data_IF_981983846925
#
_entry.id   IF_981983846925
#
_cell.length_a   1.000
_cell.length_b   1.000
_cell.length_c   1.000
_cell.angle_alpha   90.00
_cell.angle_beta   90.00
_cell.angle_gamma   90.00
#
_symmetry.space_group_name_H-M   'P 1'
#
loop_
_entity.id
_entity.type
_entity.pdbx_description
1 polymer ?
#
# COMPACT_ATOMS: atom_id res chain seq x y z
N UNK A 1 20.04 -11.90 -12.79
CA UNK A 1 20.33 -13.21 -12.25
C UNK A 1 19.03 -13.97 -12.38
N UNK A 2 18.36 -14.22 -13.58
CA UNK A 2 17.20 -14.34 -13.73
C UNK A 2 16.77 -16.06 -13.15
N UNK A 3 15.78 -15.94 -12.14
CA UNK A 3 14.72 -16.63 -11.40
C UNK A 3 14.61 -17.98 -12.05
N UNK A 4 15.82 -18.95 -12.56
CA UNK A 4 15.52 -20.25 -13.27
C UNK A 4 15.40 -20.82 -12.33
N UNK A 5 14.05 -21.57 -12.07
CA UNK A 5 13.38 -22.57 -11.20
C UNK A 5 12.19 -22.65 -11.20
N UNK A 6 11.46 -23.72 -11.50
CA UNK A 6 9.99 -23.84 -11.53
C UNK A 6 8.93 -22.89 -12.43
N UNK A 7 9.39 -22.64 -13.74
CA UNK A 7 8.09 -22.41 -14.44
C UNK A 7 7.43 -21.18 -14.37
N UNK A 8 7.92 -19.83 -13.66
CA UNK A 8 7.21 -18.93 -13.65
C UNK A 8 8.47 -17.76 -13.48
N UNK A 9 8.92 -16.96 -14.77
CA UNK A 9 9.75 -16.60 -14.68
C UNK A 9 9.76 -14.67 -14.82
N UNK A 10 9.67 -14.36 -13.96
CA UNK A 10 9.81 -12.78 -13.46
C UNK A 10 10.03 -11.88 -14.50
N UNK A 11 9.20 -11.46 -15.71
CA UNK A 11 10.30 -10.30 -16.82
C UNK A 11 11.24 -9.06 -16.17
N UNK A 12 12.52 -9.54 -16.29
CA UNK A 12 13.46 -8.59 -15.37
C UNK A 12 13.36 -6.94 -15.75
N UNK A 13 12.23 -6.77 -16.19
CA UNK A 13 12.43 -5.28 -16.93
C UNK A 13 11.16 -4.53 -16.25
N UNK A 14 10.06 -4.76 -15.35
CA UNK A 14 9.31 -4.39 -15.18
C UNK A 14 9.30 -4.83 -13.27
N UNK A 15 9.58 -6.65 -12.83
CA UNK A 15 9.71 -6.68 -11.43
C UNK A 15 8.59 -7.22 -11.07
N UNK A 16 6.97 -7.33 -12.11
CA UNK A 16 5.89 -7.76 -11.66
C UNK A 16 6.11 -9.45 -12.04
N UNK A 17 4.87 -10.09 -10.88
CA UNK A 17 5.11 -11.60 -10.71
C UNK A 17 3.99 -11.72 -12.00
N UNK A 18 4.70 -12.82 -12.98
CA UNK A 18 3.71 -12.92 -14.46
C UNK A 18 2.31 -14.33 -13.87
N UNK A 19 2.11 -14.29 -12.37
CA UNK A 19 1.02 -14.88 -11.91
C UNK A 19 0.30 -13.99 -10.87
N UNK A 20 0.08 -13.18 -11.10
CA UNK A 20 0.15 -11.61 -9.80
C UNK A 20 -1.28 -12.31 -8.93
N UNK A 21 -2.36 -12.88 -9.32
CA UNK A 21 -2.89 -13.86 -8.61
C UNK A 21 -2.66 -15.53 -8.46
N UNK A 22 -1.99 -15.85 -7.31
CA UNK A 22 -1.95 -17.01 -7.17
C UNK A 22 -3.61 -17.99 -7.29
N UNK A 23 -3.61 -18.62 -8.45
CA UNK A 23 -4.39 -20.17 -8.66
C UNK A 23 -4.47 -21.41 -7.89
N UNK A 24 -5.43 -21.17 -6.94
CA UNK A 24 -5.53 -23.21 -6.30
C UNK A 24 -6.29 -23.83 -6.37
N UNK A 25 -6.26 -25.12 -6.83
CA UNK A 25 -7.71 -26.08 -6.79
C UNK A 25 -8.87 -26.09 -5.46
N UNK A 26 -8.24 -25.30 -4.22
CA UNK A 26 -8.76 -25.12 -3.10
C UNK A 26 -9.79 -23.29 -3.37
N UNK A 27 -9.53 -22.53 -4.70
CA UNK A 27 -10.12 -21.35 -4.58
C UNK A 27 -11.62 -21.83 -5.21
N UNK A 28 -12.27 -22.99 -5.69
CA UNK A 28 -13.37 -23.34 -5.62
C UNK A 28 -14.25 -24.31 -4.62
N UNK A 29 -13.40 -24.37 -3.24
CA UNK A 29 -14.10 -25.20 -2.29
C UNK A 29 -14.62 -24.08 -1.35
N UNK A 30 -15.54 -24.52 -0.97
CA UNK A 30 -16.18 -23.40 0.40
C UNK A 30 -15.53 -23.90 1.59
N UNK A 31 -15.27 -22.74 2.45
CA UNK A 31 -15.06 -22.26 3.44
C UNK A 31 -15.93 -23.46 4.93
N UNK A 32 -14.91 -24.42 5.46
CA UNK A 32 -15.41 -25.36 6.09
C UNK A 32 -15.76 -27.05 5.84
N UNK A 33 -15.19 -26.55 4.22
CA UNK A 33 -15.42 -27.94 3.50
C UNK A 33 -14.30 -28.68 3.21
N UNK A 34 -13.94 -29.56 3.62
CA UNK A 34 -13.10 -31.14 2.67
C UNK A 34 -11.97 -30.29 1.60
N UNK A 35 -11.27 -30.30 1.93
CA UNK A 35 -9.99 -29.87 1.14
C UNK A 35 -9.72 -31.65 0.11
N UNK A 36 -9.79 -32.69 0.25
CA UNK A 36 -9.42 -33.45 0.16
C UNK A 36 -10.96 -34.41 0.60
N UNK A 37 -11.41 -35.55 -0.90
CA UNK A 37 -12.33 -36.61 -1.07
C UNK A 37 -12.08 -37.41 0.24
N UNK A 38 -12.93 -37.66 1.12
CA UNK A 38 -12.92 -39.07 2.26
C UNK A 38 -11.96 -39.63 1.90
N UNK A 39 -11.84 -40.86 0.59
CA UNK A 39 -11.47 -42.20 0.43
C UNK A 39 -9.80 -42.03 0.45
N UNK A 40 -9.24 -40.51 0.39
CA UNK A 40 -7.73 -39.79 -0.27
C UNK A 40 -7.61 -39.86 0.95
N UNK A 41 -8.22 -39.28 2.49
CA UNK A 41 -7.65 -38.73 3.49
C UNK A 41 -7.02 -40.13 4.28
N UNK A 42 -5.95 -39.19 4.48
CA UNK A 42 -4.92 -40.40 5.94
C UNK A 42 -5.87 -41.04 7.27
N UNK A 43 -5.65 -41.97 7.00
CA UNK A 43 -6.51 -43.10 8.40
C UNK A 43 -5.18 -43.33 9.56
N UNK A 44 -5.67 -42.92 10.57
CA UNK A 44 -4.51 -42.85 11.70
C UNK A 44 -5.32 -43.74 13.01
N UNK A 45 -4.99 -44.74 14.22
CA UNK A 45 -5.24 -44.68 15.21
C UNK A 45 -5.63 -43.79 16.12
N UNK A 46 -6.73 -43.72 16.84
CA UNK A 46 -7.37 -43.06 17.86
C UNK A 46 -7.58 -43.70 19.12
N UNK A 47 -7.26 -43.42 20.18
CA UNK A 47 -7.89 -43.85 21.64
C UNK A 47 -9.16 -43.51 21.86
N UNK A 48 -10.20 -44.41 22.09
CA UNK A 48 -11.72 -43.99 22.58
C UNK A 48 -12.32 -44.60 23.41
N UNK A 49 -12.34 -44.23 24.48
CA UNK A 49 -13.01 -45.07 25.74
C UNK A 49 -11.99 -46.36 26.21
N UNK A 50 -10.64 -45.95 26.08
CA UNK A 50 -9.57 -47.14 26.49
C UNK A 50 -9.57 -48.25 24.80
N UNK A 51 -10.04 -47.91 23.80
CA UNK A 51 -9.87 -48.95 22.69
C UNK A 51 -9.41 -48.14 21.74
N UNK A 52 -8.43 -48.68 20.68
CA UNK A 52 -8.12 -48.15 20.08
C UNK A 52 -9.01 -48.50 18.52
N UNK A 53 -9.13 -47.24 17.82
CA UNK A 53 -10.64 -46.79 16.70
C UNK A 53 -9.51 -46.49 15.36
N UNK A 54 -9.85 -47.22 14.40
CA UNK A 54 -9.53 -45.93 12.97
C UNK A 54 -10.48 -44.92 12.93
N UNK A 55 -9.62 -43.35 12.68
CA UNK A 55 -10.15 -42.24 12.14
C UNK A 55 -9.43 -41.90 11.07
N UNK A 56 -10.56 -40.50 10.37
CA UNK A 56 -9.82 -40.27 9.16
C UNK A 56 -9.71 -38.84 9.32
N UNK A 57 -8.63 -38.88 9.08
CA UNK A 57 -8.24 -37.39 9.21
C UNK A 57 -8.27 -36.56 8.11
N UNK A 58 -9.82 -35.43 8.45
CA UNK A 58 -10.61 -34.83 7.06
C UNK A 58 -9.53 -33.45 7.35
N UNK A 59 -8.64 -32.92 6.01
CA UNK A 59 -8.47 -31.75 5.95
C UNK A 59 -9.53 -30.85 5.65
N UNK A 60 -10.02 -29.80 6.59
CA UNK A 60 -10.48 -28.84 6.01
C UNK A 60 -10.03 -27.25 5.84
N UNK A 61 -10.94 -27.04 5.03
CA UNK A 61 -10.55 -25.23 4.13
C UNK A 61 -11.14 -24.23 5.45
N UNK A 62 -9.89 -23.65 6.87
CA UNK A 62 -10.26 -22.95 7.36
C UNK A 62 -10.40 -21.31 7.10
N UNK A 63 -11.00 -20.33 7.65
CA UNK A 63 -10.87 -18.96 7.50
C UNK A 63 -8.87 -19.10 7.32
N UNK A 64 -8.73 -19.35 8.54
CA UNK A 64 -6.69 -18.97 8.34
C UNK A 64 -5.84 -19.38 7.33
N UNK A 65 -6.41 -20.57 6.52
CA UNK A 65 -5.98 -20.83 5.41
C UNK A 65 -6.05 -20.22 4.13
N UNK A 66 -7.16 -19.93 3.83
CA UNK A 66 -7.16 -18.67 3.21
C UNK A 66 -6.87 -17.12 3.47
N UNK A 67 -6.77 -16.55 4.53
CA UNK A 67 -6.01 -15.51 4.90
C UNK A 67 -4.53 -15.64 4.67
N UNK A 68 -3.90 -16.72 4.86
CA UNK A 68 -2.66 -17.04 4.96
C UNK A 68 -2.01 -16.61 3.66
N UNK A 69 -2.80 -17.63 2.42
CA UNK A 69 -2.75 -17.46 1.19
C UNK A 69 -2.78 -16.09 0.68
N UNK A 70 -3.88 -15.44 0.92
CA UNK A 70 -4.31 -13.77 0.49
C UNK A 70 -3.05 -13.19 0.91
N UNK A 71 -2.53 -13.30 2.05
CA UNK A 71 -0.62 -12.41 2.62
C UNK A 71 0.16 -13.23 1.72
N UNK A 72 0.90 -13.88 1.44
CA UNK A 72 1.33 -14.68 1.15
C UNK A 72 1.64 -13.97 -0.06
N UNK A 73 -0.04 -13.82 -1.37
CA UNK A 73 0.30 -13.64 -2.41
C UNK A 73 0.85 -12.00 -2.63
N UNK A 74 0.06 -10.73 -1.31
CA UNK A 74 0.57 -9.62 -1.24
C UNK A 74 2.19 -9.84 -0.86
N UNK A 75 3.22 -10.69 0.02
CA UNK A 75 4.52 -10.50 0.20
C UNK A 75 5.24 -10.77 -0.90
N UNK A 76 4.49 -11.87 -1.93
CA UNK A 76 5.06 -11.75 -3.29
C UNK A 76 5.36 -11.26 -4.31
N UNK A 77 4.60 -9.88 -4.42
CA UNK A 77 4.57 -8.37 -4.45
C UNK A 77 5.46 -7.65 -4.00
N UNK A 78 5.96 -7.70 -3.04
CA UNK A 78 6.74 -6.78 -2.21
C UNK A 78 8.49 -7.77 -1.82
N UNK A 79 8.51 -8.48 -2.02
CA UNK A 79 9.65 -9.35 -2.33
C UNK A 79 10.61 -9.99 -2.89
N UNK A 80 11.82 -9.99 -3.34
CA UNK A 80 12.60 -10.89 -4.26
C UNK A 80 12.41 -12.29 -4.51
N UNK A 81 13.07 -13.11 -5.40
CA UNK A 81 13.23 -14.24 -5.77
C UNK A 81 13.18 -15.09 -4.06
N UNK A 82 14.12 -14.56 -3.25
CA UNK A 82 14.58 -15.46 -1.76
C UNK A 82 13.73 -15.29 -0.71
N UNK A 83 12.28 -14.74 -1.56
CA UNK A 83 11.10 -14.39 -0.31
C UNK A 83 11.63 -12.88 0.91
N UNK A 84 12.65 -12.39 0.48
CA UNK A 84 13.32 -11.30 1.29
C UNK A 84 12.39 -9.69 0.64
N UNK A 85 11.75 -8.63 1.67
CA UNK A 85 11.46 -7.97 0.86
C UNK A 85 12.33 -6.93 0.46
N UNK A 86 11.69 -6.12 -0.76
CA UNK A 86 13.06 -5.44 -1.36
C UNK A 86 13.21 -4.42 -0.11
N UNK A 87 14.76 -4.02 -0.81
CA UNK A 87 15.42 -3.13 -0.04
C UNK A 87 15.14 -1.43 -0.82
N UNK A 88 15.16 -1.61 -2.00
CA UNK A 88 15.14 -0.26 -2.56
C UNK A 88 13.71 -0.12 -2.83
N UNK A 89 13.74 1.04 -2.15
CA UNK A 89 12.53 1.89 -1.96
C UNK A 89 11.26 2.00 -3.38
N UNK A 90 12.38 2.39 -4.12
CA UNK A 90 10.97 3.10 -5.30
C UNK A 90 11.19 1.92 -6.09
N UNK A 91 11.85 0.58 -6.15
CA UNK A 91 11.47 -0.95 -6.99
C UNK A 91 9.93 -1.29 -6.29
N UNK A 92 10.45 -1.35 -5.22
CA UNK A 92 9.12 -1.70 -3.84
C UNK A 92 7.92 -0.91 -4.28
N UNK A 93 7.84 0.65 -4.43
CA UNK A 93 6.75 1.24 -4.63
C UNK A 93 6.56 1.20 -6.04
N UNK A 94 6.93 0.88 -6.84
CA UNK A 94 6.61 0.58 -8.45
C UNK A 94 5.89 -0.65 -8.40
N UNK A 95 6.22 -1.71 -7.49
CA UNK A 95 5.40 -3.17 -7.50
C UNK A 95 3.94 -2.87 -6.70
N UNK A 96 4.11 -2.16 -5.69
CA UNK A 96 3.09 -1.66 -5.26
C UNK A 96 1.86 -1.35 -5.94
N UNK A 97 2.68 0.01 -6.58
CA UNK A 97 1.50 0.50 -7.21
C UNK A 97 0.93 -0.20 -8.43
N UNK A 98 1.69 -1.24 -8.82
CA UNK A 98 1.41 -2.03 -9.96
C UNK A 98 0.11 -2.68 -9.91
N UNK A 99 0.74 -3.52 -8.18
CA UNK A 99 -0.55 -4.35 -7.78
C UNK A 99 -2.19 -4.03 -7.68
N UNK A 100 -1.87 -2.65 -6.78
CA UNK A 100 -3.02 -1.83 -7.16
C UNK A 100 -3.80 -1.61 -8.16
N UNK A 101 -2.91 -1.27 -9.24
CA UNK A 101 -3.76 -1.38 -10.52
C UNK A 101 -3.85 -2.39 -11.35
N UNK A 102 -3.45 -3.41 -10.93
CA UNK A 102 -4.06 -4.79 -11.23
C UNK A 102 -5.20 -5.48 -10.35
N UNK A 103 -5.38 -5.09 -9.13
CA UNK A 103 -6.82 -5.13 -8.31
C UNK A 103 -7.49 -4.59 -8.97
N UNK A 104 -7.53 -3.45 -9.57
CA UNK A 104 -8.45 -2.60 -10.21
C UNK A 104 -9.19 -3.53 -11.60
N UNK A 105 -7.77 -3.48 -12.21
CA UNK A 105 -7.68 -3.96 -14.01
C UNK A 105 -8.49 -5.13 -13.83
N UNK A 106 -8.53 -5.83 -12.39
CA UNK A 106 -9.31 -7.48 -12.47
C UNK A 106 -10.42 -7.21 -12.21
N UNK A 107 -10.89 -6.02 -11.27
CA UNK A 107 -12.30 -6.09 -10.96
C UNK A 107 -12.30 -4.64 -10.82
N UNK A 108 -13.31 -3.78 -12.00
CA UNK A 108 -13.74 -2.46 -11.74
C UNK A 108 -14.65 -1.48 -10.53
N UNK A 109 -14.90 -2.61 -9.80
CA UNK A 109 -15.62 -2.39 -8.88
C UNK A 109 -14.62 -1.53 -7.84
N UNK A 110 -13.62 -2.32 -8.11
CA UNK A 110 -12.44 -1.70 -6.57
C UNK A 110 -12.24 -0.64 -6.99
N UNK A 111 -12.71 0.43 -7.13
CA UNK A 111 -12.26 2.10 -7.46
C UNK A 111 -11.48 2.24 -6.36
N UNK A 112 -11.27 2.03 -5.15
CA UNK A 112 -10.05 2.64 -4.46
C UNK A 112 -9.33 1.98 -4.78
N UNK A 113 -8.88 0.62 -5.30
CA UNK A 113 -7.84 0.24 -5.75
C UNK A 113 -7.29 0.93 -6.90
N UNK A 114 -7.79 1.33 -7.57
CA UNK A 114 -7.68 2.68 -8.82
C UNK A 114 -7.31 4.03 -8.72
N UNK A 115 -7.73 4.34 -7.37
CA UNK A 115 -7.38 5.24 -7.03
C UNK A 115 -6.03 5.02 -6.10
N UNK A 116 -5.44 4.10 -5.58
CA UNK A 116 -4.71 4.15 -4.40
C UNK A 116 -3.53 4.05 -5.39
N UNK A 117 -3.65 3.15 -6.66
CA UNK A 117 -2.65 3.37 -7.44
C UNK A 117 -1.76 4.81 -7.98
N UNK A 118 -2.63 5.33 -8.15
CA UNK A 118 -2.36 6.84 -8.30
C UNK A 118 -1.80 7.49 -6.89
N UNK A 119 -2.36 7.15 -5.92
CA UNK A 119 -1.96 7.60 -4.24
C UNK A 119 -0.55 6.92 -4.13
N UNK A 120 -0.60 5.88 -4.49
CA UNK A 120 0.94 5.25 -4.24
C UNK A 120 1.74 5.51 -5.42
N UNK A 121 2.02 5.35 -6.37
CA UNK A 121 2.33 6.38 -7.53
C UNK A 121 3.09 7.65 -6.99
N UNK A 122 2.04 8.94 -6.56
CA UNK A 122 2.77 9.91 -6.07
C UNK A 122 3.61 10.10 -4.60
N UNK A 123 3.42 8.71 -3.99
CA UNK A 123 4.13 8.51 -2.94
C UNK A 123 5.36 7.97 -3.56
N UNK A 124 5.48 7.45 -4.28
CA UNK A 124 6.91 7.32 -5.15
C UNK A 124 7.85 8.46 -5.85
N UNK A 125 6.77 8.92 -6.02
CA UNK A 125 7.12 10.33 -6.59
C UNK A 125 8.09 11.24 -5.59
N UNK A 126 7.44 11.13 -4.56
CA UNK A 126 8.10 11.56 -2.73
C UNK A 126 9.52 10.94 -2.73
N UNK A 127 9.48 9.67 -2.93
CA UNK A 127 10.35 9.12 -1.96
C UNK A 127 11.68 9.25 -3.15
N UNK A 128 11.30 9.54 -4.25
CA UNK A 128 12.36 10.01 -5.35
C UNK A 128 12.98 11.43 -5.41
N UNK A 129 11.50 12.26 -5.10
CA UNK A 129 12.20 13.56 -4.80
C UNK A 129 12.89 13.67 -3.00
N UNK A 130 12.99 12.90 -1.96
CA UNK A 130 13.21 13.19 -1.03
C UNK A 130 14.97 12.37 -1.22
N UNK A 131 15.20 11.05 -1.61
CA UNK A 131 16.76 10.82 -1.89
C UNK A 131 17.24 11.70 -2.83
N UNK A 132 16.69 12.26 -3.92
CA UNK A 132 17.41 13.12 -4.59
C UNK A 132 17.74 14.41 -3.57
N UNK A 133 17.13 15.41 -2.93
CA UNK A 133 16.95 15.98 -1.83
C UNK A 133 18.02 15.51 -0.58
N UNK A 134 18.36 14.14 -0.46
CA UNK A 134 19.31 14.42 0.54
C UNK A 134 20.59 14.22 -0.53
N UNK A 135 20.52 14.00 -1.59
CA UNK A 135 21.93 14.13 -2.52
C UNK A 135 22.66 15.40 -2.55
N UNK A 136 21.59 16.48 -3.18
CA UNK A 136 21.85 17.47 -3.44
C UNK A 136 22.29 18.35 -1.92
N UNK A 137 21.32 18.25 -0.48
CA UNK A 137 21.98 18.83 0.71
C UNK A 137 23.45 18.20 1.23
N UNK A 138 23.38 16.82 0.72
CA UNK A 138 24.76 16.33 0.98
C UNK A 138 25.76 16.71 0.19
N UNK A 139 25.81 16.94 -0.95
CA UNK A 139 26.97 17.48 -1.64
C UNK A 139 27.08 19.31 -1.43
N UNK A 140 25.80 20.36 -1.28
CA UNK A 140 26.19 21.42 -0.43
C UNK A 140 27.14 21.45 0.47
N UNK A 141 26.97 20.68 1.85
CA UNK A 141 27.91 20.26 3.12
C UNK A 141 29.17 20.14 2.42
N UNK A 142 29.24 19.44 1.33
CA UNK A 142 30.86 18.37 1.14
C UNK A 142 31.79 19.81 0.35
N UNK A 143 30.60 21.22 -0.47
CA UNK A 143 31.94 22.20 -0.74
C UNK A 143 32.42 23.12 0.13
N UNK A 144 33.44 23.03 -0.34
CA UNK A 144 34.37 24.35 0.41
C UNK A 144 34.33 25.56 0.64
N UNK A 145 34.98 26.43 0.94
CA UNK A 145 34.16 27.44 1.88
C UNK A 145 34.50 28.57 0.93
N UNK A 146 33.64 29.95 1.23
CA UNK A 146 34.12 31.30 0.98
C UNK A 146 33.93 31.85 2.34
N UNK A 147 34.61 33.09 2.30
CA UNK A 147 34.98 33.30 3.33
C UNK A 147 34.52 33.86 5.19
N UNK A 148 32.69 33.90 4.90
CA UNK A 148 32.26 34.05 6.23
C UNK A 148 31.75 32.82 6.99
N UNK A 149 32.18 32.80 8.01
CA UNK A 149 32.01 32.06 9.09
C UNK A 149 30.79 31.18 9.51
N UNK A 150 29.79 32.73 9.73
CA UNK A 150 28.72 32.84 10.40
C UNK A 150 27.86 32.35 9.81
N UNK A 151 27.51 32.54 8.73
CA UNK A 151 26.71 32.60 7.38
C UNK A 151 26.80 30.84 6.82
N UNK A 152 28.17 30.24 6.74
CA UNK A 152 28.36 29.10 6.98
C UNK A 152 27.68 27.94 7.66
N UNK A 153 28.13 28.53 9.21
CA UNK A 153 27.54 27.62 10.11
C UNK A 153 25.89 26.98 9.76
N UNK A 154 25.23 28.58 9.73
CA UNK A 154 24.07 28.48 9.52
C UNK A 154 23.20 27.71 8.44
N UNK A 155 24.28 27.53 7.45
CA UNK A 155 23.94 26.84 5.90
C UNK A 155 23.82 25.31 5.98
N UNK A 156 25.13 25.46 6.27
CA UNK A 156 25.61 23.96 7.22
C UNK A 156 24.44 22.90 7.75
N UNK A 157 24.03 23.75 8.68
CA UNK A 157 23.03 23.15 9.66
C UNK A 157 21.33 23.16 9.05
N UNK A 158 21.23 24.04 8.37
CA UNK A 158 20.15 23.60 7.37
C UNK A 158 19.77 22.67 6.95
N UNK A 159 21.04 22.76 5.58
CA UNK A 159 21.17 21.55 4.67
C UNK A 159 21.30 20.34 5.52
N UNK A 160 21.88 19.76 6.45
CA UNK A 160 21.85 19.05 6.89
C UNK A 160 20.49 18.87 7.72
N UNK A 161 19.78 19.73 8.29
CA UNK A 161 18.06 19.74 8.44
C UNK A 161 17.28 18.86 7.69
N UNK A 162 17.55 19.41 5.78
CA UNK A 162 16.83 18.84 5.13
C UNK A 162 17.16 17.81 5.00
N UNK A 163 18.50 17.21 4.90
CA UNK A 163 19.08 15.86 4.62
C UNK A 163 18.32 14.69 5.20
N UNK A 164 18.40 15.43 6.56
CA UNK A 164 17.90 14.20 8.32
C UNK A 164 16.50 14.43 7.84
N UNK A 165 16.05 15.09 7.34
CA UNK A 165 14.17 15.37 7.61
C UNK A 165 13.86 14.62 5.96
N UNK A 166 14.47 14.61 5.29
CA UNK A 166 14.26 13.93 3.46
C UNK A 166 14.86 12.34 3.73
N UNK A 167 15.68 12.22 4.56
CA UNK A 167 15.78 10.68 4.56
C UNK A 167 14.90 9.99 5.90
N UNK A 168 14.51 10.71 6.87
CA UNK A 168 13.55 10.32 7.39
C UNK A 168 12.39 9.93 6.52
N UNK A 169 11.78 10.71 6.09
CA UNK A 169 10.79 10.99 5.07
C UNK A 169 10.43 9.57 4.20
N UNK A 170 11.94 9.75 3.68
CA UNK A 170 11.73 8.41 2.75
C UNK A 170 11.83 7.18 3.54
N UNK A 171 11.65 7.16 4.43
CA UNK A 171 11.67 5.67 5.04
C UNK A 171 10.17 5.49 5.78
N UNK A 172 9.78 6.62 6.44
CA UNK A 172 7.96 6.83 7.01
C UNK A 172 6.76 6.33 5.33
N UNK A 173 7.10 7.31 4.47
CA UNK A 173 6.76 6.68 2.99
C UNK A 173 6.84 5.41 2.80
N UNK A 174 7.83 4.87 2.61
CA UNK A 174 7.78 3.48 2.52
C UNK A 174 7.47 2.46 3.34
N UNK A 175 7.96 2.87 4.76
CA UNK A 175 7.25 1.93 5.83
C UNK A 175 5.49 2.27 5.59
N UNK A 176 5.02 3.49 5.53
CA UNK A 176 3.46 3.39 5.36
C UNK A 176 2.73 2.76 4.10
N UNK A 177 3.60 3.14 3.18
CA UNK A 177 2.98 2.12 1.52
C UNK A 177 2.85 0.83 1.77
N UNK A 178 4.09 0.00 2.44
CA UNK A 178 4.13 -1.19 2.67
C UNK A 178 3.17 -2.12 3.84
N UNK A 179 2.77 -0.83 4.87
CA UNK A 179 2.56 -1.40 5.49
C UNK A 179 0.67 -1.45 5.15
N UNK A 180 0.43 -0.41 4.35
CA UNK A 180 -0.61 -0.16 4.03
C UNK A 180 -1.28 -1.20 2.92
N UNK A 181 -0.50 -1.54 1.82
CA UNK A 181 -0.31 -2.68 0.52
C UNK A 181 -0.47 -4.31 1.55
N UNK A 182 0.33 -4.25 2.41
CA UNK A 182 -0.02 -5.60 3.43
C UNK A 182 -1.58 -5.58 4.42
N UNK A 183 -1.83 -4.60 4.44
CA UNK A 183 -3.05 -4.71 4.93
C UNK A 183 -4.49 -4.89 4.14
N UNK A 184 -4.19 -3.90 2.95
CA UNK A 184 -5.34 -3.50 2.13
C UNK A 184 -5.47 -4.76 0.66
N UNK A 185 -4.42 -4.96 0.01
CA UNK A 185 -4.52 -5.90 -0.65
C UNK A 185 -5.25 -7.40 -0.26
N UNK A 186 -4.67 -7.96 0.79
CA UNK A 186 -5.24 -9.30 1.43
C UNK A 186 -6.89 -9.17 1.41
N UNK A 187 -6.90 -8.19 1.78
CA UNK A 187 -8.65 -7.89 2.64
C UNK A 187 -9.44 -7.85 1.05
N UNK A 188 -9.20 -7.30 0.01
CA UNK A 188 -9.89 -7.29 -1.80
C UNK A 188 -9.53 -8.52 -1.92
N UNK A 189 -8.21 -9.47 -2.09
CA UNK A 189 -7.96 -10.87 -2.32
C UNK A 189 -9.08 -11.70 -1.77
N UNK A 190 -9.03 -11.75 -0.59
CA UNK A 190 -10.07 -12.52 0.11
C UNK A 190 -11.10 -12.63 -0.19
N UNK A 191 -11.60 -10.98 -0.63
CA UNK A 191 -13.52 -10.64 -0.68
C UNK A 191 -13.44 -11.13 -1.91
N UNK A 192 -12.79 -11.05 -3.00
CA UNK A 192 -12.83 -11.40 -4.42
C UNK A 192 -12.82 -13.16 -4.45
N UNK A 193 -12.05 -13.30 -3.07
CA UNK A 193 -12.36 -15.27 -3.59
C UNK A 193 -13.43 -15.90 -2.92
N UNK A 194 -14.20 -15.36 -1.90
CA UNK A 194 -14.97 -15.76 -0.85
C UNK A 194 -16.06 -14.89 -0.48
N UNK A 195 -16.14 -13.37 -1.57
CA UNK A 195 -17.34 -12.94 -1.24
C UNK A 195 -17.88 -11.90 0.07
N UNK A 196 -18.85 -11.43 0.43
CA UNK A 196 -19.23 -10.76 0.66
C UNK A 196 -19.48 -11.74 2.76
N UNK A 197 -20.29 -13.27 2.34
CA UNK A 197 -20.18 -13.77 3.04
C UNK A 197 -19.16 -14.87 3.72
N UNK A 198 -18.06 -14.81 3.10
CA UNK A 198 -16.85 -15.89 3.32
C UNK A 198 -16.21 -14.29 4.26
N UNK A 199 -16.24 -12.85 3.63
CA UNK A 199 -15.01 -12.13 4.22
C UNK A 199 -16.09 -12.02 6.03
N UNK A 200 -17.47 -11.41 6.15
CA UNK A 200 -18.07 -11.72 7.05
C UNK A 200 -17.65 -12.45 8.18
N UNK A 201 -17.81 -14.04 7.72
CA UNK A 201 -17.20 -15.06 8.52
C UNK A 201 -15.96 -14.95 9.07
N UNK A 202 -15.24 -14.61 8.12
CA UNK A 202 -13.56 -15.03 8.44
C UNK A 202 -12.55 -13.40 8.57
N UNK A 203 -13.21 -12.49 8.36
CA UNK A 203 -12.52 -11.37 8.98
C UNK A 203 -12.01 -10.91 10.18
N UNK A 204 -12.22 -11.65 11.33
CA UNK A 204 -12.29 -11.51 12.76
C UNK A 204 -10.54 -12.84 13.28
N UNK A 205 -10.86 -13.52 12.15
CA UNK A 205 -9.60 -14.89 12.28
C UNK A 205 -8.44 -14.61 11.40
N UNK A 206 -8.23 -13.11 10.87
CA UNK A 206 -7.16 -12.75 10.35
C UNK A 206 -5.95 -12.30 10.90
N UNK A 207 -6.26 -12.31 12.58
CA UNK A 207 -5.12 -12.26 12.88
C UNK A 207 -4.15 -13.11 13.55
N UNK A 208 -4.86 -14.17 13.34
CA UNK A 208 -4.34 -15.60 14.07
C UNK A 208 -3.15 -16.40 13.02
N UNK A 209 -3.30 -15.78 11.52
CA UNK A 209 -1.85 -15.67 10.90
C UNK A 209 -0.43 -15.24 11.39
N UNK A 210 -0.88 -13.93 12.00
CA UNK A 210 -0.05 -12.76 12.90
C UNK A 210 1.78 -13.92 12.64
N UNK A 211 2.11 -14.51 12.95
CA UNK A 211 3.17 -15.31 13.35
C UNK A 211 3.77 -16.40 11.96
N UNK A 212 2.96 -16.85 10.90
CA UNK A 212 3.37 -16.94 9.84
C UNK A 212 3.42 -15.92 8.75
N UNK A 213 3.53 -14.76 8.92
CA UNK A 213 3.46 -13.37 7.33
C UNK A 213 4.72 -12.54 8.34
N UNK A 214 4.84 -11.68 7.13
CA UNK A 214 5.61 -10.73 7.34
C UNK A 214 4.64 -9.34 7.89
N UNK A 215 5.37 -8.33 8.63
CA UNK A 215 4.55 -7.55 9.08
C UNK A 215 6.01 -6.56 9.40
N UNK A 216 6.07 -5.36 9.46
CA UNK A 216 7.01 -4.64 9.28
C UNK A 216 7.27 -4.36 10.78
N UNK A 217 8.64 -4.80 11.59
CA UNK A 217 8.83 -4.47 12.51
C UNK A 217 8.44 -2.86 13.12
N UNK A 218 8.95 -2.04 12.87
CA UNK A 218 8.83 -0.68 12.95
C UNK A 218 7.12 -0.23 13.39
N UNK A 219 6.44 -0.96 11.77
CA UNK A 219 4.75 -1.23 11.80
C UNK A 219 4.40 -1.71 13.63
N UNK A 220 4.91 -3.08 13.49
CA UNK A 220 4.70 -3.85 14.61
C UNK A 220 4.42 -2.79 16.37
N UNK A 221 5.24 -2.28 16.69
CA UNK A 221 5.09 -0.92 17.53
C UNK A 221 3.97 -0.32 17.46
N UNK A 222 3.26 -0.20 16.74
CA UNK A 222 2.11 1.09 16.12
C UNK A 222 0.73 0.37 15.78
N UNK A 223 1.19 -0.63 15.13
CA UNK A 223 -0.39 -1.37 14.92
C UNK A 223 -0.55 -2.66 14.79
N UNK A 224 -1.16 -3.37 15.43
CA UNK A 224 -0.67 -4.87 15.71
C UNK A 224 -1.52 -5.70 13.86
N UNK A 225 -1.36 -6.29 13.83
CA UNK A 225 -1.31 -7.34 12.57
C UNK A 225 -3.43 -7.95 12.73
N UNK A 226 -3.93 -7.90 11.61
CA UNK A 226 -4.77 -8.07 11.36
C UNK A 226 -5.99 -7.67 12.36
N UNK A 227 -5.80 -6.49 13.29
CA UNK A 227 -6.63 -5.81 13.33
C UNK A 227 -8.11 -5.56 12.35
N UNK A 228 -9.41 -5.58 13.35
CA UNK A 228 -10.38 -5.53 13.05
C UNK A 228 -10.98 -3.90 13.13
N UNK A 229 -11.63 -3.59 12.11
CA UNK A 229 -12.01 -1.99 11.84
C UNK A 229 -13.41 -2.25 11.35
N UNK A 230 -14.40 -1.52 12.20
CA UNK A 230 -15.85 -1.91 10.89
C UNK A 230 -15.77 -1.31 9.55
N UNK A 231 -15.34 0.25 9.01
CA UNK A 231 -14.90 0.35 7.85
C UNK A 231 -14.44 -0.56 6.87
N UNK A 232 -14.08 -1.55 7.23
CA UNK A 232 -13.78 -2.42 6.42
C UNK A 232 -14.64 -3.28 5.76
N UNK A 233 -15.88 -3.72 6.78
CA UNK A 233 -17.00 -4.93 6.04
C UNK A 233 -17.89 -3.60 5.87
N UNK A 234 -17.97 -2.43 6.21
CA UNK A 234 -18.59 -1.28 5.36
C UNK A 234 -18.43 -1.53 4.09
N UNK A 235 -16.91 -1.42 3.96
CA UNK A 235 -16.37 -0.75 2.21
C UNK A 235 -16.72 -2.11 1.01
N UNK A 236 -16.71 -3.36 2.09
CA UNK A 236 -16.89 -4.29 0.95
C UNK A 236 -18.53 -4.75 0.85
N UNK A 237 -18.81 -4.10 2.09
CA UNK A 237 -20.97 -4.65 1.74
C UNK A 237 -21.30 -3.73 0.83
N UNK A 238 -20.49 -1.78 0.55
CA UNK A 238 -20.85 -1.09 -0.43
C UNK A 238 -20.51 -1.40 -1.75
N UNK A 239 -19.57 -2.50 -1.58
CA UNK A 239 -19.06 -2.59 -3.54
C UNK A 239 -20.43 -3.63 -3.48
N UNK A 240 -20.66 -4.55 -2.93
CA UNK A 240 -21.58 -5.93 -3.42
C UNK A 240 -22.80 -5.00 -3.27
N UNK A 241 -23.03 -3.77 -2.77
CA UNK A 241 -24.42 -3.27 -2.76
C UNK A 241 -24.69 -2.57 -4.17
N UNK A 242 -23.29 -2.34 -4.95
CA UNK A 242 -22.95 -1.34 -6.08
C UNK A 242 -22.68 0.42 -5.64
N UNK A 243 -22.61 0.63 -4.65
CA UNK A 243 -22.45 1.94 -3.82
C UNK A 243 -21.07 1.80 -3.71
N UNK A 244 -20.34 1.98 -5.13
CA UNK A 244 -18.66 1.85 -5.32
C UNK A 244 -17.93 3.48 -4.56
N UNK A 245 -18.66 4.57 -5.09
CA UNK A 245 -18.51 6.03 -4.74
C UNK A 245 -18.12 5.86 -2.94
N UNK A 246 -19.30 5.50 -2.22
CA UNK A 246 -19.48 5.26 -1.04
C UNK A 246 -17.91 4.52 -0.45
N UNK A 247 -18.14 3.33 -1.00
CA UNK A 247 -17.17 1.81 -0.94
C UNK A 247 -15.67 2.77 -0.76
N UNK A 248 -15.25 3.72 -1.85
CA UNK A 248 -13.90 3.87 -2.05
C UNK A 248 -13.63 5.25 -0.61
N UNK A 249 -14.73 5.96 -0.22
CA UNK A 249 -14.59 7.06 0.94
C UNK A 249 -14.50 6.01 2.21
N UNK A 250 -15.19 4.95 1.96
CA UNK A 250 -15.48 3.89 3.71
C UNK A 250 -13.90 3.48 3.54
N UNK A 251 -13.52 2.79 2.70
CA UNK A 251 -11.91 2.08 2.75
C UNK A 251 -11.11 2.89 3.16
N UNK A 252 -11.26 4.09 2.23
CA UNK A 252 -10.34 5.58 2.37
C UNK A 252 -9.90 6.39 3.75
N UNK A 253 -11.21 5.99 4.58
CA UNK A 253 -10.91 5.89 5.87
C UNK A 253 -10.41 4.71 7.01
N UNK A 254 -10.49 4.20 6.41
CA UNK A 254 -9.66 2.36 6.86
C UNK A 254 -8.09 3.00 6.61
N UNK A 255 -8.18 3.31 5.78
CA UNK A 255 -6.60 3.28 5.25
C UNK A 255 -5.90 4.85 6.27
N UNK A 256 -6.92 5.90 6.05
CA UNK A 256 -6.00 6.92 6.54
C UNK A 256 -6.37 7.39 7.95
N UNK A 257 -7.03 6.50 8.17
CA UNK A 257 -7.31 6.58 10.17
C UNK A 257 -6.74 5.58 10.81
N UNK A 258 -7.31 4.58 10.41
CA UNK A 258 -6.56 3.62 11.43
C UNK A 258 -5.20 2.60 10.72
N UNK A 259 -4.86 2.94 9.85
CA UNK A 259 -3.55 2.36 9.35
C UNK A 259 -2.47 3.37 9.18
N UNK A 260 -2.67 4.56 7.82
CA UNK A 260 -1.33 5.68 8.20
C UNK A 260 -1.40 6.57 9.17
N UNK A 261 -2.28 7.10 9.90
CA UNK A 261 -2.47 8.33 11.19
C UNK A 261 -1.84 7.62 12.16
N UNK A 262 -1.62 5.70 12.43
CA UNK A 262 -1.31 5.20 13.30
C UNK A 262 0.49 4.82 12.98
N UNK A 263 0.75 4.75 12.02
CA UNK A 263 2.11 3.94 10.97
C UNK A 263 3.07 5.76 10.67
N UNK A 264 2.59 6.70 10.48
CA UNK A 264 2.91 7.62 9.90
C UNK A 264 2.77 8.97 10.80
N UNK A 265 1.66 9.10 11.02
CA UNK A 265 1.17 10.30 11.30
C UNK A 265 0.92 11.21 12.44
N UNK A 266 0.79 10.18 13.54
CA UNK A 266 1.11 10.18 14.94
C UNK A 266 2.39 9.92 15.37
N UNK A 267 3.20 10.08 14.31
CA UNK A 267 4.49 10.33 14.74
C UNK A 267 5.25 11.83 14.86
N UNK A 268 4.93 12.35 16.60
CA UNK A 268 5.82 14.07 16.11
C UNK A 268 6.99 14.45 15.34
N UNK A 269 7.89 13.63 15.19
CA UNK A 269 8.97 14.05 14.07
C UNK A 269 8.37 14.32 12.38
N UNK A 270 7.57 13.25 12.19
CA UNK A 270 6.88 13.06 11.01
C UNK A 270 5.78 14.55 11.10
N UNK A 271 5.27 14.75 12.26
CA UNK A 271 4.74 15.95 12.43
C UNK A 271 5.34 16.88 11.70
N UNK A 272 6.47 17.51 12.47
CA UNK A 272 7.17 18.57 12.34
C UNK A 272 7.89 18.79 11.07
N UNK A 273 8.79 17.26 10.49
CA UNK A 273 9.00 17.34 8.91
C UNK A 273 7.61 17.97 7.92
N UNK A 274 6.44 17.10 8.37
CA UNK A 274 5.34 17.95 7.06
C UNK A 274 4.79 19.54 7.11
N UNK A 275 5.62 20.15 8.47
CA UNK A 275 4.42 21.42 9.04
C UNK A 275 5.88 22.57 8.01
N UNK A 276 7.41 21.79 8.60
CA UNK A 276 8.40 22.66 7.77
C UNK A 276 8.38 22.62 6.26
N UNK A 277 7.75 21.37 5.47
CA UNK A 277 7.56 21.54 4.34
C UNK A 277 6.37 21.97 3.32
N UNK A 278 5.39 22.17 4.43
CA UNK A 278 3.93 23.10 4.70
C UNK A 278 4.41 24.68 4.18
N UNK A 279 5.37 25.03 5.38
CA UNK A 279 6.10 26.37 5.70
C UNK A 279 6.84 26.80 4.06
N UNK A 280 7.21 26.15 3.78
CA UNK A 280 8.79 26.51 2.64
C UNK A 280 7.53 25.96 1.47
N UNK A 281 6.56 25.30 1.31
CA UNK A 281 5.97 25.29 0.06
C UNK A 281 4.58 26.74 0.02
N UNK A 282 4.19 27.10 1.21
CA UNK A 282 3.45 28.26 1.25
C UNK A 282 4.44 29.82 0.98
N UNK A 283 5.20 29.73 1.42
CA UNK A 283 6.22 30.75 2.37
C UNK A 283 7.25 30.56 1.02
N UNK A 284 7.67 29.48 0.24
CA UNK A 284 9.28 29.75 -0.83
C UNK A 284 10.37 30.07 -0.24
N UNK A 285 10.33 30.34 1.20
CA UNK A 285 11.21 30.44 2.26
C UNK A 285 12.13 28.99 2.57
N UNK A 286 13.17 29.05 3.01
CA UNK A 286 14.22 29.87 2.92
C UNK A 286 15.33 29.20 1.43
N UNK A 287 14.90 28.28 0.60
CA UNK A 287 15.65 27.71 -0.90
C UNK A 287 14.87 26.93 -1.46
N UNK A 288 13.38 27.10 -1.30
CA UNK A 288 12.31 26.79 -2.05
C UNK A 288 12.41 25.28 -2.61
N UNK A 289 13.25 24.52 -1.94
CA UNK A 289 13.44 23.43 -1.55
C UNK A 289 12.25 22.78 -0.80
N UNK A 290 10.93 22.49 -1.74
CA UNK A 290 9.94 21.60 -0.76
C UNK A 290 9.35 20.65 -2.00
N UNK A 291 8.37 19.49 -1.46
CA UNK A 291 7.96 18.77 -1.51
C UNK A 291 5.87 19.28 -2.30
N UNK A 292 5.82 19.61 -3.49
CA UNK A 292 4.30 19.74 -3.79
C UNK A 292 3.39 18.64 -3.10
N UNK A 293 2.81 19.02 -2.29
CA UNK A 293 1.66 17.28 -1.91
C UNK A 293 0.74 17.64 -2.71
N UNK A 294 0.53 16.75 -3.43
CA UNK A 294 -0.58 16.86 -5.19
C UNK A 294 -0.97 15.38 -5.09
N UNK A 295 -1.65 15.10 -5.56
CA UNK A 295 -2.36 13.61 -6.33
C UNK A 295 -2.64 14.30 -8.00
N UNK A 296 -1.79 13.24 -8.70
CA UNK A 296 -2.30 13.59 -10.26
C UNK A 296 -2.90 12.01 -10.61
N UNK A 297 -4.33 12.01 -11.07
CA UNK A 297 -4.79 10.68 -11.84
C UNK A 297 -4.05 10.54 -12.87
N UNK A 298 -2.95 10.64 -13.43
CA UNK A 298 -1.84 10.29 -14.61
C UNK A 298 -0.39 9.42 -14.08
N UNK A 299 -0.49 8.70 -15.18
CA UNK A 299 0.69 7.48 -14.81
C UNK A 299 2.26 8.76 -14.37
N UNK A 300 2.58 9.99 -14.53
CA UNK A 300 3.24 10.60 -14.55
C UNK A 300 3.52 11.37 -13.53
N UNK A 301 4.81 11.22 -12.75
CA UNK A 301 4.81 12.36 -11.45
C UNK A 301 4.37 14.05 -11.09
N UNK A 302 4.48 14.52 -12.65
CA UNK A 302 3.94 15.32 -13.00
C UNK A 302 2.61 16.22 -13.37
N UNK A 303 2.31 17.26 -12.51
CA UNK A 303 0.09 17.53 -12.74
C UNK A 303 0.11 17.88 -14.36
N UNK A 304 -0.86 17.25 -14.10
CA UNK A 304 -1.64 17.15 -15.63
C UNK A 304 -2.89 17.81 -15.35
N UNK A 305 -3.32 19.14 -16.29
CA UNK A 305 -4.53 19.95 -15.86
C UNK A 305 -5.61 19.38 -16.15
N UNK A 306 -6.51 19.84 -14.98
CA UNK A 306 -7.60 18.75 -14.90
C UNK A 306 -8.10 17.35 -14.63
N UNK A 307 -6.34 16.67 -13.81
CA UNK A 307 -6.31 15.72 -13.42
C UNK A 307 -5.67 15.37 -11.95
N UNK A 308 -5.58 16.57 -11.47
CA UNK A 308 -4.27 17.14 -10.23
C UNK A 308 -4.91 17.72 -8.94
N UNK A 309 -5.37 16.99 -8.06
CA UNK A 309 -5.82 17.58 -6.66
C UNK A 309 -4.80 17.81 -6.21
N UNK A 310 -4.89 19.25 -5.65
CA UNK A 310 -3.87 20.01 -4.67
C UNK A 310 -4.31 19.87 -2.96
N UNK A 311 -3.51 19.83 -2.27
CA UNK A 311 -3.59 20.08 -0.91
C UNK A 311 -3.79 21.83 -0.59
N UNK A 312 -4.03 21.51 0.33
CA UNK A 312 -4.85 23.32 0.75
C UNK A 312 -3.37 23.56 1.01
N UNK A 313 -2.93 24.98 0.78
CA UNK A 313 -1.62 25.85 0.62
C UNK A 313 -1.43 26.68 1.43
N UNK A 314 -2.62 26.50 2.62
CA UNK A 314 -2.54 27.82 3.48
C UNK A 314 -1.58 26.95 5.31
N UNK A 315 -1.21 27.96 5.69
CA UNK A 315 -0.63 27.15 7.09
C UNK A 315 -1.32 26.74 8.14
N UNK A 316 -2.58 26.68 8.19
CA UNK A 316 -3.62 26.29 9.11
C UNK A 316 -4.16 25.15 8.77
N UNK A 317 -3.66 24.59 7.71
CA UNK A 317 -4.04 22.97 7.18
C UNK A 317 -2.74 22.38 7.55
N UNK A 318 -2.96 21.01 7.72
CA UNK A 318 -2.02 19.84 8.42
C UNK A 318 -2.23 18.81 8.05
N UNK A 319 -0.95 18.12 6.88
CA UNK A 319 -1.31 16.94 6.34
C UNK A 319 -1.37 15.58 7.38
N UNK A 320 -0.72 16.33 8.49
CA UNK A 320 -0.88 14.57 9.75
C UNK A 320 -1.95 14.83 10.37
N UNK A 321 -2.90 16.29 10.15
CA UNK A 321 -3.92 16.24 10.54
C UNK A 321 -5.21 15.47 9.67
N UNK A 322 -5.89 14.47 10.63
CA UNK A 322 -7.01 13.36 10.05
C UNK A 322 -8.09 14.50 9.34
N UNK A 323 -8.85 15.00 9.82
CA UNK A 323 -10.01 15.89 9.55
C UNK A 323 -9.31 16.50 8.05
N UNK A 324 -8.07 17.50 8.21
CA UNK A 324 -7.37 18.19 6.82
C UNK A 324 -7.40 17.12 5.53
N UNK A 325 -6.25 16.27 6.18
CA UNK A 325 -6.27 15.37 5.11
C UNK A 325 -7.05 14.54 4.54
N UNK A 326 -8.52 13.95 5.18
CA UNK A 326 -9.36 13.52 4.67
C UNK A 326 -10.83 14.09 3.47
N UNK A 327 -10.62 15.57 3.94
CA UNK A 327 -10.75 16.13 2.83
C UNK A 327 -10.33 16.04 1.89
N UNK A 328 -8.79 16.13 1.49
CA UNK A 328 -8.18 16.06 0.74
C UNK A 328 -8.58 14.88 0.02
N UNK A 329 -8.20 13.84 0.32
CA UNK A 329 -8.23 12.17 0.21
C UNK A 329 -9.99 12.02 -1.02
N UNK A 330 -11.04 12.58 -0.25
CA UNK A 330 -12.59 12.63 -0.71
C UNK A 330 -12.73 13.49 -1.79
N UNK A 331 -11.87 14.35 -2.10
CA UNK A 331 -11.71 15.38 -3.32
C UNK A 331 -11.14 14.59 -4.57
N UNK A 332 -10.13 13.77 -4.07
CA UNK A 332 -9.42 12.80 -4.85
C UNK A 332 -10.40 11.52 -5.28
N UNK A 333 -11.17 11.10 -4.59
CA UNK A 333 -12.34 9.97 -4.96
C UNK A 333 -13.13 10.55 -5.63
N UNK A 334 -13.92 12.27 -5.58
CA UNK A 334 -14.99 12.49 -6.53
C UNK A 334 -14.55 12.76 -7.51
N UNK A 335 -12.98 13.48 -7.78
CA UNK A 335 -12.80 13.74 -9.25
C UNK A 335 -12.30 12.17 -10.17
N UNK A 336 -11.86 11.37 -9.04
CA UNK A 336 -11.42 10.29 -10.14
C UNK A 336 -13.05 9.38 -10.52
N UNK A 337 -13.89 8.94 -9.78
CA UNK A 337 -14.97 8.56 -9.67
C UNK A 337 -15.58 9.23 -10.90
N UNK A 338 -15.54 11.02 -11.21
CA UNK A 338 -16.21 11.66 -12.26
C UNK A 338 -14.95 11.80 -13.51
N UNK A 339 -14.08 11.02 -13.56
CA UNK A 339 -12.73 10.61 -14.81
C UNK A 339 -13.63 9.20 -15.43
N UNK A 340 -13.67 8.38 -14.05
CA UNK A 340 -14.68 6.81 -14.93
C UNK A 340 -15.83 7.10 -15.29
N UNK A 341 -16.89 8.26 -14.90
CA UNK A 341 -17.96 8.37 -15.85
C UNK A 341 -18.13 9.25 -16.87
N UNK A 342 -16.86 10.01 -17.13
CA UNK A 342 -16.80 10.75 -17.95
C UNK A 342 -16.61 10.22 -19.47
N UNK A 343 -16.25 11.05 -19.96
CA UNK A 343 -15.49 11.05 -21.31
C UNK A 343 -13.83 10.35 -21.52
N UNK A 344 -13.68 10.93 -20.32
CA UNK A 344 -12.35 10.61 -20.06
C UNK A 344 -11.57 9.08 -19.28
N UNK A 345 -13.24 8.66 -19.20
CA UNK A 345 -12.01 7.26 -18.95
C UNK A 345 -11.67 6.35 -19.62
N UNK A 346 -11.73 6.54 -20.81
CA UNK A 346 -10.76 5.42 -21.48
C UNK A 346 -8.87 5.74 -20.84
N UNK A 347 -8.66 7.39 -21.29
CA UNK A 347 -7.32 8.05 -20.37
C UNK A 347 -7.08 7.62 -19.39
N UNK A 348 -7.69 7.79 -18.35
CA UNK A 348 -7.53 7.23 -16.47
C UNK A 348 -7.56 5.66 -17.06
N UNK A 349 -8.35 5.14 -17.52
CA UNK A 349 -7.63 3.33 -17.38
C UNK A 349 -6.45 3.07 -18.33
N UNK A 350 -6.33 3.84 -18.86
CA UNK A 350 -5.02 3.57 -19.49
C UNK A 350 -3.53 3.96 -18.83
N UNK A 351 -3.79 5.46 -17.98
CA UNK A 351 -3.30 5.37 -16.93
C UNK A 351 -3.06 4.32 -15.99
N UNK A 352 -3.46 3.78 -15.30
CA UNK A 352 -3.85 2.80 -14.39
C UNK A 352 -3.23 1.57 -15.43
N UNK A 353 -3.49 1.48 -16.23
CA UNK A 353 -2.83 0.21 -17.02
C UNK A 353 -1.43 0.39 -17.42
N UNK A 354 -0.99 1.80 -17.63
CA UNK A 354 0.79 1.93 -17.60
C UNK A 354 1.28 1.94 -16.07
N UNK A 355 0.79 2.56 -15.02
CA UNK A 355 0.98 2.18 -13.64
C UNK A 355 1.41 0.53 -13.78
N UNK A 356 0.50 0.07 -13.64
CA UNK A 356 0.35 -2.01 -14.08
C UNK A 356 1.87 -2.10 -14.53
N UNK A 357 2.14 -1.61 -15.82
CA UNK A 357 3.53 -1.94 -16.55
C UNK A 357 4.63 -1.57 -15.94
N UNK A 358 4.31 -1.19 -15.18
CA UNK A 358 5.85 -0.84 -13.97
C UNK A 358 6.04 0.69 -14.39
N UNK A 359 5.01 1.75 -15.36
CA UNK A 359 5.41 3.13 -15.66
C UNK A 359 5.00 3.74 -14.36
N UNK A 360 5.60 5.11 -14.61
CA UNK A 360 4.70 5.91 -13.74
C UNK A 360 5.57 6.55 -12.89
N UNK A 361 6.56 6.43 -11.74
CA UNK A 361 7.71 6.38 -11.39
C UNK A 361 9.41 6.27 -11.92
N UNK A 362 9.17 7.34 -12.42
CA UNK A 362 10.67 7.78 -13.45
C UNK A 362 10.93 9.06 -13.54
#
# INVERSE_FOLDING_TARGET
>A
MACIGTGVGLSEEAGVPDTPFLRQAQDRIPIDRNTVPIPECKVSPALKGGKVIKVIDVPVLGCSGVWLRCQKEAERWVSDCDGRVLADHALLNRRINAAYAYLYLADRRFQWAGLAAFASKQVGCGLLHAAETVKVANARIGEKPGEDSGDFLAKNMFDLGVAVGSEFMEKELALGNLTLFLDIYPLHRFYMLRGMDGLRKCLRERKNIRDLVFWPEEAKKRLAFGQFFEEIMAGFKQIDEGEIRRSVVTLARHEQLNILQKVIYDDPFTQKVLDANQFAWVTKLPTGDYAEIQLTLSAQCSAKPGWTQWFSRSMDVHLWNPDDRIKFVYRAAEEFDGLLKGRQRTEVERSIAEIYMGGGVQ
#
